data_IF_974150135787
#
_entry.id   IF_974150135787
#
_cell.length_a   1.000
_cell.length_b   1.000
_cell.length_c   1.000
_cell.angle_alpha   90.00
_cell.angle_beta   90.00
_cell.angle_gamma   90.00
#
_symmetry.space_group_name_H-M   'P 1'
#
loop_
_entity.id
_entity.type
_entity.pdbx_description
1 polymer ?
#
# COMPACT_ATOMS: atom_id res chain seq x y z
N UNK A 1 -71.28 -5.44 11.47
CA UNK A 1 -70.62 -4.63 10.69
C UNK A 1 -68.87 -5.84 11.20
N UNK A 2 -68.82 -6.85 10.12
CA UNK A 2 -67.32 -7.41 10.15
C UNK A 2 -66.06 -6.85 10.19
N UNK A 3 -65.41 -7.02 11.13
CA UNK A 3 -64.11 -6.44 10.50
C UNK A 3 -63.13 -7.28 10.36
N UNK A 4 -62.74 -7.67 9.06
CA UNK A 4 -61.65 -8.55 8.79
C UNK A 4 -60.49 -7.38 8.72
N UNK A 5 -59.37 -8.43 9.45
CA UNK A 5 -58.12 -8.06 10.13
C UNK A 5 -57.19 -8.59 8.73
N UNK A 6 -56.19 -7.67 8.34
CA UNK A 6 -55.42 -7.72 6.96
C UNK A 6 -54.38 -9.20 7.43
N UNK A 7 -54.44 -9.83 6.39
CA UNK A 7 -53.53 -10.97 6.13
C UNK A 7 -51.80 -10.50 6.69
N UNK A 8 -50.95 -11.40 7.11
CA UNK A 8 -49.49 -10.96 7.89
C UNK A 8 -48.74 -11.42 6.32
N UNK A 9 -48.56 -9.79 6.08
CA UNK A 9 -47.19 -9.46 5.45
C UNK A 9 -46.45 -10.81 5.11
N UNK A 10 -45.97 -11.45 4.15
CA UNK A 10 -44.78 -12.38 3.92
C UNK A 10 -43.68 -11.98 4.45
N UNK A 11 -42.83 -12.32 5.62
CA UNK A 11 -41.73 -12.21 6.36
C UNK A 11 -40.70 -11.96 5.04
N UNK A 12 -40.23 -10.91 4.33
CA UNK A 12 -38.90 -11.23 3.80
C UNK A 12 -38.06 -12.02 4.43
N UNK A 13 -37.61 -12.98 3.63
CA UNK A 13 -36.46 -14.06 4.17
C UNK A 13 -35.30 -13.33 4.00
N UNK A 14 -35.14 -12.60 5.35
CA UNK A 14 -33.50 -12.14 5.60
C UNK A 14 -32.70 -13.44 5.17
N UNK A 15 -31.93 -12.98 4.04
CA UNK A 15 -31.33 -14.33 3.43
C UNK A 15 -29.44 -14.09 4.55
N UNK A 16 -29.25 -15.55 4.31
CA UNK A 16 -28.47 -16.29 5.16
C UNK A 16 -27.22 -15.21 5.86
N UNK A 17 -27.01 -15.23 7.28
CA UNK A 17 -25.83 -15.04 8.02
C UNK A 17 -24.99 -14.06 7.08
N UNK A 18 -24.57 -12.79 7.29
CA UNK A 18 -23.56 -11.95 6.46
C UNK A 18 -22.07 -12.58 7.31
N UNK A 19 -21.23 -12.67 6.31
CA UNK A 19 -19.82 -12.98 6.10
C UNK A 19 -19.52 -12.91 8.18
N UNK A 20 -19.18 -13.96 8.45
CA UNK A 20 -18.46 -13.68 10.07
C UNK A 20 -17.51 -13.06 9.67
N UNK A 21 -17.01 -11.62 10.57
CA UNK A 21 -16.05 -10.87 10.60
C UNK A 21 -14.68 -12.24 10.59
N UNK A 22 -13.65 -12.36 9.73
CA UNK A 22 -12.88 -13.08 9.71
C UNK A 22 -12.12 -13.30 11.20
N UNK A 23 -12.81 -13.99 12.00
CA UNK A 23 -12.28 -14.43 13.28
C UNK A 23 -11.76 -15.65 13.38
N UNK A 24 -10.79 -15.83 14.35
CA UNK A 24 -9.91 -16.32 14.28
C UNK A 24 -9.51 -17.69 14.09
N UNK A 25 -11.01 -18.12 13.70
CA UNK A 25 -11.05 -19.62 13.76
C UNK A 25 -11.64 -20.20 12.18
N UNK A 26 -11.75 -18.49 11.13
CA UNK A 26 -12.05 -18.62 10.03
C UNK A 26 -10.93 -19.04 8.83
N UNK A 27 -11.10 -20.15 8.37
CA UNK A 27 -9.85 -19.80 6.91
C UNK A 27 -9.28 -18.57 6.46
N UNK A 28 -8.59 -18.28 6.77
CA UNK A 28 -8.05 -16.91 6.08
C UNK A 28 -8.11 -16.96 4.50
N UNK A 29 -7.74 -17.70 3.71
CA UNK A 29 -7.72 -17.70 2.66
C UNK A 29 -9.32 -18.70 2.35
N UNK A 30 -10.09 -18.27 1.58
CA UNK A 30 -11.05 -19.03 0.76
C UNK A 30 -10.73 -20.46 -0.13
N UNK A 31 -11.17 -21.34 0.03
CA UNK A 31 -10.22 -22.79 -0.58
C UNK A 31 -10.70 -22.12 -2.10
N UNK A 32 -11.51 -21.17 -3.07
CA UNK A 32 -11.83 -20.83 -4.19
C UNK A 32 -10.99 -19.35 -4.38
N UNK A 33 -10.12 -19.64 -3.81
CA UNK A 33 -9.50 -18.29 -3.98
C UNK A 33 -8.05 -18.59 -4.50
N UNK A 34 -7.88 -17.59 -5.72
CA UNK A 34 -7.27 -18.31 -6.83
C UNK A 34 -6.03 -17.09 -6.57
N UNK A 35 -4.83 -17.20 -6.20
CA UNK A 35 -3.74 -16.88 -6.33
C UNK A 35 -3.16 -16.41 -7.62
N UNK A 36 -2.80 -15.17 -7.97
CA UNK A 36 -2.76 -14.42 -8.87
C UNK A 36 -1.42 -14.47 -9.51
N UNK A 37 0.02 -14.89 -8.51
CA UNK A 37 0.76 -14.58 -8.78
C UNK A 37 1.76 -15.32 -8.08
N UNK A 38 1.81 -16.94 -8.20
CA UNK A 38 2.05 -17.53 -7.08
C UNK A 38 4.07 -18.08 -6.96
N UNK A 39 4.55 -17.20 -8.21
CA UNK A 39 6.13 -17.36 -8.30
C UNK A 39 6.46 -16.15 -7.53
N UNK A 40 5.50 -14.67 -6.99
CA UNK A 40 6.05 -14.26 -6.49
C UNK A 40 6.47 -13.84 -4.81
N UNK A 41 8.05 -13.37 -4.91
CA UNK A 41 8.43 -12.85 -3.77
C UNK A 41 7.59 -12.19 -3.26
N UNK A 42 7.27 -12.54 -1.98
CA UNK A 42 7.06 -11.15 -0.90
C UNK A 42 5.11 -11.35 -0.39
N UNK A 43 4.39 -10.10 -0.34
CA UNK A 43 3.03 -10.26 -0.40
C UNK A 43 2.02 -11.44 -1.32
N UNK A 44 1.58 -11.89 -0.54
CA UNK A 44 0.76 -12.98 -1.84
C UNK A 44 -0.69 -11.96 -2.17
N UNK A 45 -0.91 -12.20 -3.46
CA UNK A 45 -2.36 -11.44 -3.81
C UNK A 45 -3.25 -12.76 -4.48
N UNK A 46 -4.45 -12.80 -3.70
CA UNK A 46 -5.18 -14.04 -3.97
C UNK A 46 -6.65 -12.99 -4.17
N UNK A 47 -7.32 -13.44 -5.80
CA UNK A 47 -8.53 -13.22 -6.25
C UNK A 47 -9.20 -14.11 -5.76
N UNK A 48 -10.56 -13.35 -4.96
CA UNK A 48 -12.04 -14.06 -4.39
C UNK A 48 -13.14 -13.84 -5.21
N UNK A 49 -13.30 -15.20 -5.93
CA UNK A 49 -13.88 -15.07 -7.06
C UNK A 49 -15.93 -14.61 -6.09
N UNK A 50 -16.02 -15.06 -5.06
CA UNK A 50 -17.09 -15.11 -4.89
C UNK A 50 -17.35 -13.69 -4.27
N UNK A 51 -16.39 -12.92 -4.31
CA UNK A 51 -16.47 -11.65 -3.75
C UNK A 51 -16.61 -10.19 -4.66
N UNK A 52 -15.54 -10.87 -5.85
CA UNK A 52 -15.01 -9.96 -6.78
C UNK A 52 -14.00 -9.14 -6.14
N UNK A 53 -12.96 -9.31 -5.31
CA UNK A 53 -12.10 -8.79 -3.97
C UNK A 53 -10.76 -9.16 -4.58
N UNK A 54 -9.80 -8.38 -4.29
CA UNK A 54 -8.89 -8.61 -3.79
C UNK A 54 -8.31 -8.71 -2.05
N UNK A 55 -7.36 -10.11 -2.26
CA UNK A 55 -6.56 -9.96 -0.57
C UNK A 55 -5.18 -10.19 -0.86
N UNK A 56 -4.84 -9.27 -0.82
CA UNK A 56 -3.42 -8.65 -0.20
C UNK A 56 -2.93 -9.38 1.18
N UNK A 57 -1.97 -10.48 1.38
CA UNK A 57 -1.50 -10.98 2.33
C UNK A 57 0.08 -11.11 2.39
N UNK A 58 0.74 -10.75 3.74
CA UNK A 58 2.14 -11.45 3.96
C UNK A 58 3.02 -10.25 5.28
N UNK A 59 3.90 -11.19 5.37
CA UNK A 59 4.69 -10.44 6.75
C UNK A 59 4.79 -8.98 6.36
N UNK A 60 5.37 -8.59 5.00
CA UNK A 60 5.48 -7.11 4.75
C UNK A 60 4.33 -6.36 4.25
N UNK A 61 3.12 -6.57 4.34
CA UNK A 61 2.10 -5.71 4.01
C UNK A 61 1.60 -4.79 5.19
N UNK A 62 1.32 -3.95 5.02
CA UNK A 62 1.45 -2.87 6.38
C UNK A 62 -0.23 -2.14 6.37
N UNK A 63 -0.56 -1.75 7.28
CA UNK A 63 -1.63 -1.13 7.44
C UNK A 63 -1.59 0.11 7.04
N UNK A 64 -0.58 1.12 6.58
CA UNK A 64 -0.20 2.34 6.40
C UNK A 64 -0.70 1.98 5.16
N UNK A 65 -0.21 1.34 4.04
CA UNK A 65 -0.74 0.86 2.78
C UNK A 65 -2.59 1.23 2.52
N UNK A 66 -3.54 0.52 3.60
CA UNK A 66 -4.79 1.01 3.63
C UNK A 66 -4.81 1.70 3.75
N UNK A 67 -4.43 2.40 4.91
CA UNK A 67 -4.56 4.06 5.25
C UNK A 67 -4.41 5.27 4.21
N UNK A 68 -3.66 4.26 3.64
CA UNK A 68 -3.58 5.85 2.13
C UNK A 68 -4.27 5.45 1.33
N UNK A 69 -4.87 4.16 1.09
CA UNK A 69 -6.09 3.93 0.12
C UNK A 69 -6.92 5.17 0.71
N UNK A 70 -7.65 4.47 1.93
CA UNK A 70 -8.42 5.47 2.24
C UNK A 70 -8.34 6.81 2.64
N UNK A 71 -7.54 7.34 2.61
CA UNK A 71 -7.07 8.71 3.11
C UNK A 71 -7.14 9.22 1.38
N UNK A 72 -6.66 8.65 0.33
CA UNK A 72 -6.66 9.12 -1.26
C UNK A 72 -8.18 9.27 -1.10
N UNK A 73 -8.95 7.82 -1.36
CA UNK A 73 -10.47 7.88 -1.44
C UNK A 73 -11.11 8.87 -1.24
N UNK A 74 -10.82 9.05 0.61
CA UNK A 74 -11.73 10.55 1.16
C UNK A 74 -11.07 11.97 0.84
N UNK A 75 -10.23 12.09 0.10
CA UNK A 75 -9.75 13.59 -0.17
C UNK A 75 -9.99 13.87 -1.54
N UNK A 76 -9.76 12.89 -2.01
CA UNK A 76 -9.08 12.89 -3.82
C UNK A 76 -10.41 12.00 -4.21
N UNK A 77 -11.62 11.86 -4.39
CA UNK A 77 -12.99 11.06 -4.63
C UNK A 77 -12.62 10.55 -6.53
N UNK A 78 -11.75 11.68 -6.70
CA UNK A 78 -11.85 10.89 -8.15
C UNK A 78 -10.34 10.78 -8.63
N UNK A 79 -9.39 10.48 -7.40
CA UNK A 79 -8.26 9.58 -7.66
C UNK A 79 -8.70 8.37 -8.00
N UNK A 80 -8.34 7.24 -8.66
CA UNK A 80 -9.01 6.07 -9.02
C UNK A 80 -7.93 5.31 -8.40
N UNK A 81 -8.15 4.70 -6.88
CA UNK A 81 -7.72 4.00 -6.05
C UNK A 81 -8.82 2.94 -5.58
N UNK A 82 -8.26 1.53 -5.17
CA UNK A 82 -8.96 0.27 -4.67
C UNK A 82 -9.58 1.27 -3.21
N UNK A 83 -10.81 0.64 -3.25
CA UNK A 83 -11.88 1.06 -2.52
C UNK A 83 -10.81 -0.31 -1.21
N UNK A 84 -10.76 -0.32 0.06
CA UNK A 84 -10.51 -0.75 1.12
C UNK A 84 -11.83 -1.24 1.71
N UNK A 85 -11.77 -2.37 1.75
CA UNK A 85 -13.05 -3.65 2.42
C UNK A 85 -12.61 -3.38 3.99
N UNK A 86 -11.41 -3.93 4.59
CA UNK A 86 -10.78 -4.69 5.41
C UNK A 86 -9.47 -4.43 5.58
N UNK A 87 -8.94 -4.28 6.67
CA UNK A 87 -7.18 -4.38 7.23
C UNK A 87 -7.09 -4.76 7.92
N UNK A 88 -6.21 -5.86 8.82
CA UNK A 88 -5.69 -6.00 9.83
C UNK A 88 -4.47 -6.83 10.07
N UNK A 89 -3.73 -6.79 11.29
CA UNK A 89 -3.12 -7.67 11.95
C UNK A 89 -3.25 -9.00 12.13
N UNK A 90 -2.95 -9.97 11.84
CA UNK A 90 -2.97 -11.16 12.68
C UNK A 90 -1.63 -12.65 12.35
N UNK A 91 -1.12 -13.25 13.72
CA UNK A 91 0.57 -14.01 13.23
C UNK A 91 1.29 -13.07 12.79
N UNK A 92 1.65 -11.89 12.72
CA UNK A 92 2.54 -11.12 12.11
C UNK A 92 2.34 -10.82 10.79
N UNK A 93 1.03 -10.81 10.09
CA UNK A 93 0.92 -10.74 8.87
C UNK A 93 0.18 -10.17 8.55
N UNK A 94 -0.02 -9.34 7.87
CA UNK A 94 -0.66 -7.94 7.51
C UNK A 94 -1.92 -8.52 6.23
N UNK A 95 -3.44 -8.56 6.63
CA UNK A 95 -3.74 -8.62 5.64
C UNK A 95 -5.05 -7.18 4.60
N UNK A 96 -4.94 -7.02 3.87
CA UNK A 96 -5.84 -6.09 2.83
C UNK A 96 -6.49 -6.66 1.80
N UNK A 97 -8.11 -6.29 2.17
CA UNK A 97 -8.91 -6.95 1.46
C UNK A 97 -9.60 -5.58 1.00
N UNK A 98 -9.81 -5.88 -0.43
CA UNK A 98 -10.08 -4.98 -1.04
C UNK A 98 -10.60 -4.52 -2.35
N UNK A 99 -11.50 -4.20 -3.36
CA UNK A 99 -11.84 -3.85 -4.58
C UNK A 99 -11.13 -4.31 -5.52
N UNK A 100 -11.45 -5.57 -6.00
CA UNK A 100 -10.88 -5.54 -7.76
C UNK A 100 -10.79 -4.79 -8.83
N UNK A 101 -9.77 -3.64 -9.20
CA UNK A 101 -9.94 -2.96 -10.17
C UNK A 101 -10.17 -4.15 -11.60
N UNK A 102 -11.06 -3.44 -12.46
CA UNK A 102 -11.08 -3.72 -14.01
C UNK A 102 -9.88 -3.28 -14.76
N UNK A 103 -9.48 -3.94 -16.09
CA UNK A 103 -8.77 -3.21 -16.77
C UNK A 103 -7.31 -4.00 -16.88
N UNK A 104 -6.72 -3.50 -17.33
CA UNK A 104 -5.24 -4.25 -17.07
C UNK A 104 -3.83 -3.13 -16.83
N UNK A 105 -2.95 -3.90 -16.51
CA UNK A 105 -1.83 -3.14 -16.48
C UNK A 105 -0.77 -2.43 -17.55
N UNK A 106 -0.80 -1.10 -17.11
CA UNK A 106 -0.01 -0.56 -18.23
C UNK A 106 1.07 -1.15 -18.95
N UNK A 107 1.77 -1.74 -18.05
CA UNK A 107 2.97 -1.94 -18.48
C UNK A 107 2.74 -3.07 -19.51
N UNK A 108 1.55 -3.90 -19.71
CA UNK A 108 1.51 -4.63 -20.98
C UNK A 108 0.86 -4.03 -21.96
N UNK A 109 0.31 -2.98 -22.06
CA UNK A 109 -0.42 -1.98 -23.13
C UNK A 109 0.65 -0.92 -23.54
N UNK A 110 2.17 -0.94 -22.74
CA UNK A 110 2.33 0.31 -23.36
C UNK A 110 3.47 0.68 -24.41
N UNK A 111 3.82 -0.98 -24.81
CA UNK A 111 4.32 -0.91 -26.18
C UNK A 111 3.27 -1.16 -27.35
N UNK A 112 2.19 -1.36 -27.34
CA UNK A 112 1.16 -1.23 -28.36
C UNK A 112 0.57 -0.25 -28.89
N UNK A 113 0.62 0.72 -27.47
CA UNK A 113 -0.15 1.72 -27.90
C UNK A 113 0.93 3.07 -28.88
N UNK A 114 0.22 4.07 -29.79
CA UNK A 114 0.34 4.73 -30.13
C UNK A 114 0.88 6.18 -29.51
N UNK A 115 1.75 7.01 -29.89
CA UNK A 115 2.23 8.35 -29.23
C UNK A 115 0.36 9.37 -28.97
N UNK A 116 -0.23 9.05 -29.43
CA UNK A 116 -1.61 10.08 -28.85
C UNK A 116 -2.33 9.22 -27.62
N UNK A 117 -2.37 8.13 -28.10
CA UNK A 117 -2.81 7.32 -26.87
C UNK A 117 -1.75 7.67 -25.70
N UNK A 118 -0.55 7.13 -25.49
CA UNK A 118 -0.02 7.34 -24.67
C UNK A 118 -0.03 8.59 -23.86
N UNK A 119 -0.47 9.95 -24.92
CA UNK A 119 -0.31 11.21 -23.98
C UNK A 119 -1.76 11.08 -23.26
N UNK A 120 -2.80 10.46 -24.35
CA UNK A 120 -4.16 10.87 -23.02
C UNK A 120 -3.50 9.86 -21.79
N UNK A 121 -2.78 8.85 -21.75
CA UNK A 121 -2.89 8.07 -20.52
C UNK A 121 -2.04 9.23 -19.78
N UNK A 122 -1.01 9.89 -20.26
CA UNK A 122 -0.11 10.65 -19.30
C UNK A 122 -0.35 11.92 -18.94
N UNK A 123 -1.24 12.47 -19.74
CA UNK A 123 -2.37 13.58 -18.87
C UNK A 123 -3.44 13.22 -17.83
N UNK A 124 -4.05 12.25 -18.10
CA UNK A 124 -4.81 11.97 -16.60
C UNK A 124 -4.02 11.11 -15.67
N UNK A 125 -2.37 10.81 -15.91
CA UNK A 125 -1.52 10.49 -14.25
C UNK A 125 -0.84 12.07 -14.04
N UNK A 126 -0.74 12.60 -14.75
CA UNK A 126 -0.32 14.06 -14.84
C UNK A 126 -1.46 15.21 -13.87
N UNK A 127 -3.01 14.93 -13.98
CA UNK A 127 -4.43 15.35 -13.13
C UNK A 127 -4.31 14.62 -11.99
N UNK A 128 -3.76 13.33 -11.98
CA UNK A 128 -4.26 12.44 -10.38
C UNK A 128 -2.60 13.22 -9.63
N UNK A 129 -1.42 13.21 -10.40
CA UNK A 129 -0.30 13.48 -9.63
C UNK A 129 -0.49 15.02 -8.85
N UNK A 130 -0.80 15.57 -9.45
CA UNK A 130 -1.29 17.01 -9.59
C UNK A 130 -2.16 16.98 -8.26
N UNK A 131 -3.28 16.42 -8.38
CA UNK A 131 -3.93 16.47 -7.05
C UNK A 131 -3.73 16.04 -5.53
N UNK A 132 -3.34 14.77 -5.98
CA UNK A 132 -2.59 14.40 -4.35
C UNK A 132 -1.37 15.00 -3.47
N UNK A 133 -0.52 15.75 -4.70
CA UNK A 133 0.80 16.85 -4.34
C UNK A 133 0.13 18.15 -3.02
N UNK A 134 -1.58 18.61 -3.95
CA UNK A 134 -1.99 19.50 -3.23
C UNK A 134 -2.14 19.33 -1.60
N UNK A 135 -2.43 17.27 -1.55
CA UNK A 135 -2.17 17.20 0.34
C UNK A 135 -1.03 17.50 0.81
N UNK A 136 -0.92 18.54 1.46
CA UNK A 136 0.48 19.39 2.48
C UNK A 136 0.18 18.16 3.35
N UNK A 137 0.84 17.92 4.40
CA UNK A 137 1.30 17.24 5.34
C UNK A 137 2.02 17.63 6.72
N UNK A 138 1.79 17.67 7.93
CA UNK A 138 2.96 18.19 9.19
C UNK A 138 4.15 17.55 9.41
N UNK A 139 4.37 16.26 8.79
CA UNK A 139 5.40 15.22 8.74
C UNK A 139 6.27 14.67 8.14
N UNK A 140 6.86 14.02 7.44
CA UNK A 140 7.70 13.39 6.39
C UNK A 140 7.33 11.90 6.79
N UNK A 141 6.52 11.25 6.30
CA UNK A 141 6.32 9.55 6.62
C UNK A 141 5.14 9.26 6.14
N UNK A 142 4.57 7.94 6.78
CA UNK A 142 3.21 7.27 6.17
C UNK A 142 2.50 7.85 6.84
N UNK A 143 1.15 7.62 6.56
CA UNK A 143 0.03 7.71 7.54
C UNK A 143 -0.17 6.29 8.23
N UNK A 144 -0.75 7.07 9.55
CA UNK A 144 -1.04 6.07 10.65
C UNK A 144 0.30 5.56 11.11
N UNK A 145 1.40 6.42 11.91
CA UNK A 145 2.20 5.88 13.20
C UNK A 145 1.89 5.26 14.58
N UNK A 146 0.41 5.80 14.81
CA UNK A 146 -0.32 4.80 15.87
C UNK A 146 -0.56 2.85 15.85
N UNK A 147 0.32 2.64 16.41
CA UNK A 147 -0.02 1.21 15.86
C UNK A 147 -1.31 0.60 15.88
N UNK A 148 -1.64 -0.07 14.46
CA UNK A 148 -2.82 0.06 14.07
C UNK A 148 -2.80 -1.68 15.09
N UNK A 149 -2.86 -1.97 16.12
CA UNK A 149 -3.62 -2.98 16.53
C UNK A 149 -5.03 -2.11 16.88
N UNK A 150 -6.30 -2.30 15.61
CA UNK A 150 -7.85 -2.42 15.99
C UNK A 150 -7.66 -3.11 17.24
N UNK A 151 -8.59 -2.55 18.48
CA UNK A 151 -8.87 -2.63 19.45
C UNK A 151 -9.68 -3.91 19.13
N UNK A 152 -9.59 -5.37 18.99
CA UNK A 152 -10.37 -6.51 18.94
C UNK A 152 -10.37 -6.50 20.49
N UNK A 153 -11.67 -6.02 20.99
CA UNK A 153 -11.75 -5.78 22.58
C UNK A 153 -11.21 -7.09 23.10
N UNK A 154 -10.07 -6.82 24.27
CA UNK A 154 -9.55 -8.08 25.13
C UNK A 154 -11.28 -8.31 25.65
N UNK A 155 -11.52 -9.17 25.88
CA UNK A 155 -12.37 -10.20 26.71
C UNK A 155 -11.73 -11.02 27.45
N UNK A 156 -10.61 -10.38 28.19
CA UNK A 156 -10.54 -11.52 29.36
C UNK A 156 -11.22 -11.88 30.09
N UNK A 157 -11.51 -13.18 29.46
CA UNK A 157 -12.69 -14.34 30.52
C UNK A 157 -11.43 -15.45 31.47
N UNK A 158 -11.80 -15.28 32.45
CA UNK A 158 -10.67 -15.95 33.11
C UNK A 158 -10.92 -17.73 32.21
N UNK A 159 -9.28 -18.39 32.92
CA UNK A 159 -9.59 -19.76 32.45
C UNK A 159 -10.36 -20.35 33.49
N UNK A 160 -11.65 -20.91 33.16
CA UNK A 160 -11.92 -22.15 33.74
C UNK A 160 -11.58 -23.49 33.34
N UNK A 161 -10.67 -24.07 34.19
CA UNK A 161 -10.74 -25.73 33.76
C UNK A 161 -11.96 -26.07 34.17
N UNK A 162 -12.72 -27.05 33.10
CA UNK A 162 -12.81 -28.59 33.14
C UNK A 162 -12.66 -29.60 32.10
N UNK A 163 -12.67 -30.71 32.70
CA UNK A 163 -12.51 -31.79 31.85
C UNK A 163 -13.51 -32.52 31.50
N UNK A 164 -12.79 -33.03 29.76
CA UNK A 164 -13.57 -34.47 29.75
C UNK A 164 -15.34 -34.79 29.65
N UNK A 165 -15.77 -35.08 28.40
CA UNK A 165 -16.75 -36.14 27.97
C UNK A 165 -16.10 -36.48 26.60
N UNK A 166 -16.39 -37.43 26.43
CA UNK A 166 -16.49 -38.24 25.05
C UNK A 166 -18.03 -37.74 24.25
N UNK A 167 -17.90 -37.52 23.34
CA UNK A 167 -19.28 -38.00 22.72
C UNK A 167 -18.41 -38.15 20.86
N UNK A 168 -19.48 -39.27 20.43
CA UNK A 168 -19.47 -39.50 18.88
C UNK A 168 -20.06 -39.00 18.17
N UNK A 169 -20.09 -38.82 17.37
CA UNK A 169 -21.37 -39.14 16.29
C UNK A 169 -21.00 -38.40 14.89
N UNK A 170 -20.76 -39.38 13.43
CA UNK A 170 -20.99 -39.67 12.45
C UNK A 170 -20.79 -38.19 11.26
N UNK A 171 -19.50 -38.58 10.50
CA UNK A 171 -19.69 -38.34 8.90
C UNK A 171 -21.39 -37.57 8.62
N UNK A 172 -21.45 -36.94 7.49
CA UNK A 172 -22.16 -36.18 6.18
C UNK A 172 -21.49 -35.74 5.53
N UNK A 173 -21.15 -36.05 4.65
CA UNK A 173 -20.24 -35.61 3.56
C UNK A 173 -21.38 -35.11 2.82
N UNK A 174 -21.81 -33.95 2.44
CA UNK A 174 -22.14 -33.22 1.33
C UNK A 174 -21.52 -32.26 0.94
N UNK A 175 -20.77 -32.62 -0.10
CA UNK A 175 -20.26 -31.50 -1.10
C UNK A 175 -20.97 -30.27 -1.38
N UNK A 176 -20.37 -28.94 -1.02
CA UNK A 176 -21.33 -27.56 -1.13
C UNK A 176 -20.61 -27.42 -2.84
N UNK A 177 -20.80 -27.42 -3.85
CA UNK A 177 -20.71 -26.84 -5.07
C UNK A 177 -21.25 -25.30 -4.95
N UNK A 178 -20.46 -24.43 -5.09
CA UNK A 178 -20.76 -23.16 -5.03
C UNK A 178 -21.33 -22.39 -6.07
N UNK A 179 -23.00 -22.05 -6.42
CA UNK A 179 -22.62 -21.82 -7.92
C UNK A 179 -22.51 -20.17 -7.82
N UNK A 180 -22.71 -20.04 -9.25
CA UNK A 180 -22.32 -18.18 -9.52
C UNK A 180 -23.23 -17.04 -8.77
N UNK A 181 -24.27 -17.51 -8.28
CA UNK A 181 -25.18 -16.40 -7.71
C UNK A 181 -25.03 -16.79 -5.97
N UNK A 182 -24.33 -17.20 -5.57
CA UNK A 182 -23.91 -17.75 -3.82
C UNK A 182 -22.78 -16.25 -3.66
N UNK A 183 -22.24 -15.55 -4.86
CA UNK A 183 -21.78 -14.35 -4.25
C UNK A 183 -22.07 -13.13 -2.91
N UNK A 184 -21.69 -13.73 -1.93
CA UNK A 184 -22.52 -12.76 -0.72
C UNK A 184 -21.59 -11.18 -1.38
N UNK A 185 -21.81 -9.85 -1.16
CA UNK A 185 -21.16 -8.92 -1.40
C UNK A 185 -19.84 -8.71 -0.36
N UNK A 186 -18.67 -8.19 -0.67
CA UNK A 186 -18.02 -8.00 0.53
C UNK A 186 -18.09 -6.70 1.75
N UNK A 187 -18.15 -6.99 2.41
CA UNK A 187 -18.55 -6.32 4.00
C UNK A 187 -18.52 -4.67 3.31
N UNK A 188 -18.81 -3.61 4.06
CA UNK A 188 -18.90 -2.33 3.96
C UNK A 188 -17.59 -1.68 3.74
N UNK A 189 -16.89 -1.16 3.40
CA UNK A 189 -16.20 -0.35 3.12
C UNK A 189 -15.69 0.42 4.70
N UNK A 190 -14.47 0.01 5.67
CA UNK A 190 -14.34 0.64 6.80
C UNK A 190 -13.79 2.30 6.73
N UNK A 191 -14.53 3.08 7.33
CA UNK A 191 -13.76 4.63 7.38
C UNK A 191 -12.18 4.38 8.14
N UNK A 192 -11.74 5.33 7.11
CA UNK A 192 -9.82 5.51 8.13
C UNK A 192 -10.26 5.20 9.87
N UNK A 193 -9.24 4.93 9.89
CA UNK A 193 -9.61 4.88 11.86
C UNK A 193 -8.48 6.29 12.44
N UNK A 194 -8.09 7.15 11.62
CA UNK A 194 -7.51 8.51 11.85
C UNK A 194 -7.62 9.39 11.12
N UNK A 195 -8.15 10.29 11.56
CA UNK A 195 -9.36 11.67 10.75
C UNK A 195 -8.15 12.12 9.67
N UNK A 196 -7.99 12.13 8.26
CA UNK A 196 -7.48 12.36 7.06
C UNK A 196 -6.12 13.60 7.55
N UNK A 197 -5.13 13.19 8.17
CA UNK A 197 -4.41 14.56 8.46
C UNK A 197 -3.86 14.76 10.19
N UNK A 198 -4.73 13.47 11.01
CA UNK A 198 -4.75 13.63 12.40
C UNK A 198 -4.27 12.64 13.36
N UNK A 199 -3.24 12.99 13.38
CA UNK A 199 -2.01 11.36 14.12
C UNK A 199 -0.98 11.64 13.98
N UNK A 200 0.03 11.09 14.81
CA UNK A 200 1.05 10.48 14.68
C UNK A 200 1.59 9.75 12.97
N UNK A 201 2.87 10.57 12.64
CA UNK A 201 3.02 9.89 11.34
C UNK A 201 3.73 8.62 11.66
N UNK A 202 3.54 8.02 10.26
CA UNK A 202 4.21 6.76 10.47
C UNK A 202 5.80 6.99 9.68
N UNK A 203 6.17 5.80 9.64
CA UNK A 203 7.94 6.09 9.31
C UNK A 203 7.58 6.10 8.03
N UNK A 204 9.16 6.72 7.46
CA UNK A 204 9.01 7.49 6.09
C UNK A 204 9.50 6.02 5.25
N UNK A 205 9.06 5.65 4.15
CA UNK A 205 8.84 4.43 3.15
C UNK A 205 9.61 4.70 1.71
N UNK A 206 9.98 5.90 1.78
CA UNK A 206 10.94 6.79 0.84
C UNK A 206 12.27 5.23 0.44
N UNK A 207 12.52 5.40 -0.38
CA UNK A 207 13.49 4.04 -1.34
C UNK A 207 15.00 4.56 -0.16
N UNK A 208 15.73 5.57 0.10
CA UNK A 208 16.37 6.11 1.29
C UNK A 208 16.35 5.09 2.56
N UNK A 209 15.38 5.11 3.14
CA UNK A 209 15.39 4.52 4.16
C UNK A 209 15.08 2.81 4.29
N UNK A 210 14.58 2.21 2.86
CA UNK A 210 14.82 0.97 2.67
C UNK A 210 15.82 -0.44 2.19
N UNK A 211 16.69 0.55 2.00
CA UNK A 211 17.74 -0.22 1.48
C UNK A 211 18.41 -0.91 2.86
N UNK A 212 18.78 -2.22 2.23
CA UNK A 212 19.31 -3.52 3.18
C UNK A 212 20.31 -3.10 4.19
N UNK A 213 20.27 -2.83 5.15
CA UNK A 213 20.89 -2.51 6.39
C UNK A 213 21.89 -3.56 6.54
N UNK A 214 23.16 -2.97 6.87
CA UNK A 214 23.89 -4.28 7.68
C UNK A 214 23.40 -4.44 9.05
N UNK A 215 22.86 -4.14 9.07
CA UNK A 215 22.29 -4.57 10.80
C UNK A 215 22.02 -6.14 11.02
N UNK A 216 21.88 -6.20 12.30
CA UNK A 216 21.89 -7.80 12.61
C UNK A 216 20.78 -8.35 11.92
N UNK A 217 20.71 -9.47 11.30
CA UNK A 217 19.33 -10.76 10.62
C UNK A 217 18.69 -10.40 12.00
N UNK A 218 17.28 -9.66 11.48
CA UNK A 218 16.33 -9.45 12.13
C UNK A 218 16.38 -7.64 12.84
N UNK A 219 17.26 -6.94 12.31
CA UNK A 219 16.90 -5.80 12.83
C UNK A 219 16.43 -4.71 11.97
N UNK A 220 15.04 -4.42 11.51
CA UNK A 220 14.90 -3.66 10.64
C UNK A 220 14.85 -2.05 11.36
N UNK A 221 15.70 -0.79 10.94
CA UNK A 221 15.60 0.03 11.46
C UNK A 221 14.47 0.96 10.64
N UNK A 222 13.75 1.63 11.37
CA UNK A 222 12.66 2.74 10.96
C UNK A 222 13.11 3.81 10.78
N UNK A 223 12.84 4.53 9.95
CA UNK A 223 13.19 6.19 9.88
C UNK A 223 11.93 7.10 10.17
N UNK A 224 11.73 8.16 10.64
CA UNK A 224 10.90 9.00 10.73
C UNK A 224 9.74 8.72 11.52
N UNK A 225 8.89 9.23 12.24
CA UNK A 225 8.15 10.41 11.16
C UNK A 225 9.34 12.14 11.44
N UNK A 226 9.48 12.48 10.57
CA UNK A 226 10.35 13.98 10.82
C UNK A 226 9.31 14.78 10.37
N UNK A 227 9.57 16.30 11.27
CA UNK A 227 8.51 17.26 11.61
C UNK A 227 9.30 18.36 10.37
N UNK A 228 10.61 18.10 10.07
CA UNK A 228 11.60 18.94 9.38
C UNK A 228 12.15 18.32 8.05
N UNK A 229 12.39 19.30 7.07
CA UNK A 229 13.57 18.44 6.42
C UNK A 229 14.72 18.50 6.94
N UNK A 230 15.61 19.14 7.82
CA UNK A 230 16.54 19.14 8.29
C UNK A 230 16.49 17.62 9.21
N UNK A 231 15.93 17.50 9.78
CA UNK A 231 15.76 16.11 10.48
C UNK A 231 15.18 14.99 9.46
N UNK A 232 14.25 14.97 8.47
CA UNK A 232 14.63 14.34 7.12
C UNK A 232 16.13 13.80 6.57
N UNK A 233 17.03 14.89 6.15
CA UNK A 233 18.01 15.01 5.66
C UNK A 233 18.78 14.32 6.54
N UNK A 234 19.08 14.56 8.03
CA UNK A 234 19.62 14.05 9.12
C UNK A 234 19.82 12.27 9.12
N UNK A 235 18.02 11.88 8.68
CA UNK A 235 17.78 10.75 8.53
C UNK A 235 18.26 9.66 7.38
N UNK A 236 18.45 10.90 6.36
CA UNK A 236 19.05 9.95 4.79
C UNK A 236 20.85 9.67 5.25
N UNK A 237 21.49 10.76 6.46
CA UNK A 237 22.44 10.78 6.40
C UNK A 237 22.59 9.51 7.56
N UNK A 238 21.54 9.49 8.59
CA UNK A 238 21.79 8.12 9.38
C UNK A 238 21.53 6.62 8.87
N UNK A 239 20.43 6.74 7.18
CA UNK A 239 20.53 5.85 6.57
C UNK A 239 22.21 5.22 5.97
N UNK A 240 22.35 6.35 5.44
CA UNK A 240 23.77 6.15 5.00
C UNK A 240 25.02 5.24 5.81
N UNK A 241 24.96 5.98 7.24
CA UNK A 241 25.99 5.13 8.24
C UNK A 241 25.31 3.61 8.39
N UNK A 242 24.29 3.28 8.72
CA UNK A 242 23.53 2.06 8.47
C UNK A 242 23.89 1.34 7.39
N UNK A 243 23.96 1.49 6.13
CA UNK A 243 24.44 0.90 5.14
C UNK A 243 26.01 0.39 4.59
N UNK A 244 26.85 0.94 5.92
CA UNK A 244 28.12 0.84 6.11
C UNK A 244 28.28 -0.03 6.82
N UNK A 245 29.79 -1.08 6.79
CA UNK A 245 29.90 -2.22 7.76
C UNK A 245 30.20 -1.73 9.35
N UNK A 246 31.18 -1.01 9.30
CA UNK A 246 31.29 -0.40 10.29
C UNK A 246 30.80 0.83 11.00
N UNK A 247 29.26 1.24 11.00
CA UNK A 247 28.47 1.61 10.82
C UNK A 247 28.78 3.74 10.78
N UNK A 248 30.08 3.65 10.23
CA UNK A 248 30.57 5.30 10.20
C UNK A 248 30.47 5.31 8.73
N UNK A 249 31.00 6.99 9.05
CA UNK A 249 31.24 7.14 7.16
C UNK A 249 32.64 7.75 7.29
N UNK A 250 33.31 7.82 6.08
CA UNK A 250 34.27 8.37 5.92
C UNK A 250 34.51 9.86 5.33
N UNK A 251 35.43 10.20 5.56
CA UNK A 251 35.93 11.22 4.30
C UNK A 251 35.57 11.68 3.32
N UNK A 252 35.35 10.50 2.20
CA UNK A 252 34.70 10.64 0.97
C UNK A 252 33.47 9.87 0.91
N UNK A 253 32.69 10.27 2.14
CA UNK A 253 31.22 10.14 2.28
C UNK A 253 31.16 11.80 2.55
N UNK A 254 31.68 12.59 3.10
CA UNK A 254 31.60 14.36 3.63
C UNK A 254 30.87 15.29 2.20
N UNK A 255 31.59 14.78 1.46
CA UNK A 255 30.86 16.04 -0.14
C UNK A 255 29.84 15.51 -0.16
N UNK A 256 29.02 14.22 -0.08
CA UNK A 256 27.47 13.76 -0.19
C UNK A 256 27.31 14.46 0.99
N UNK A 257 27.61 14.13 2.35
CA UNK A 257 26.51 14.53 3.11
C UNK A 257 26.51 15.65 3.59
N UNK A 258 27.35 16.83 2.98
CA UNK A 258 27.44 18.43 3.15
C UNK A 258 26.40 19.01 1.74
N UNK A 259 26.09 17.81 0.68
CA UNK A 259 25.10 18.28 -0.06
C UNK A 259 23.62 17.95 0.14
N UNK A 260 23.58 16.60 0.99
CA UNK A 260 22.64 16.23 1.88
C UNK A 260 22.26 17.42 2.63
N UNK A 261 23.04 18.20 3.34
CA UNK A 261 22.23 18.42 4.64
C UNK A 261 22.04 20.00 4.00
N UNK A 262 22.58 20.62 2.98
CA UNK A 262 22.31 21.80 2.27
C UNK A 262 21.13 21.80 1.50
N UNK A 263 20.18 20.52 1.10
CA UNK A 263 19.15 20.62 0.66
C UNK A 263 17.87 20.76 1.65
N UNK A 264 18.43 22.04 2.00
CA UNK A 264 17.11 22.80 3.15
C UNK A 264 16.48 23.83 2.86
N UNK A 265 16.43 24.29 1.22
CA UNK A 265 15.67 25.14 1.17
C UNK A 265 14.26 25.49 1.02
N UNK A 266 13.22 24.12 1.28
CA UNK A 266 11.70 24.01 1.61
C UNK A 266 11.82 23.14 2.09
N UNK A 267 10.70 23.23 3.36
CA UNK A 267 10.04 22.53 4.04
C UNK A 267 9.33 22.02 3.86
N UNK A 268 8.59 21.97 2.91
CA UNK A 268 7.31 21.64 1.95
C UNK A 268 6.73 19.79 1.54
N UNK A 269 6.43 19.60 2.63
CA UNK A 269 6.17 17.85 2.37
C UNK A 269 4.44 17.92 1.47
N UNK A 270 4.57 17.03 0.30
CA UNK A 270 3.32 16.65 -0.03
C UNK A 270 3.41 15.44 -0.39
N UNK A 271 1.69 14.96 -0.29
CA UNK A 271 1.69 13.65 -0.34
C UNK A 271 2.03 12.90 -1.96
N UNK A 272 2.83 11.77 -1.79
CA UNK A 272 3.24 10.94 -3.15
C UNK A 272 2.82 9.48 -2.97
N UNK A 273 3.05 8.69 -4.24
CA UNK A 273 2.73 7.50 -4.35
C UNK A 273 3.77 6.72 -3.54
N UNK A 274 5.07 7.05 -4.32
CA UNK A 274 6.30 6.26 -3.72
C UNK A 274 6.76 5.06 -5.05
N UNK A 275 5.85 4.51 -5.83
CA UNK A 275 6.25 3.13 -6.70
C UNK A 275 5.78 3.48 -7.89
N UNK A 276 5.34 4.78 -8.09
CA UNK A 276 4.75 4.89 -9.46
C UNK A 276 5.09 4.51 -10.98
N UNK A 277 4.83 3.13 -11.13
CA UNK A 277 5.44 2.33 -12.27
C UNK A 277 4.08 1.82 -13.16
N UNK A 278 4.32 1.38 -14.17
CA UNK A 278 3.05 0.78 -15.19
C UNK A 278 2.72 -0.40 -14.69
N UNK A 279 3.13 -1.20 -14.10
CA UNK A 279 2.80 -2.70 -13.31
C UNK A 279 1.77 -1.99 -12.34
N UNK A 280 1.59 -0.81 -11.97
CA UNK A 280 0.99 -0.59 -10.35
C UNK A 280 -0.17 0.50 -11.32
N UNK A 281 -0.97 0.89 -12.42
CA UNK A 281 -1.49 1.38 -13.08
C UNK A 281 -2.05 0.59 -14.28
N UNK A 282 -3.57 0.58 -13.87
CA UNK A 282 -4.85 -0.16 -14.38
C UNK A 282 -5.18 0.53 -15.58
N UNK A 283 -5.65 0.49 -16.93
CA UNK A 283 -6.39 1.03 -17.85
C UNK A 283 -7.04 0.31 -18.61
N UNK A 284 -8.28 0.80 -18.55
CA UNK A 284 -9.69 -0.17 -19.53
C UNK A 284 -8.79 -0.21 -21.38
N UNK A 285 -8.64 -1.05 -21.60
CA UNK A 285 -7.76 -1.46 -22.99
C UNK A 285 -8.92 -0.77 -23.85
N UNK A 286 -9.99 0.11 -23.86
CA UNK A 286 -10.68 -0.19 -24.71
C UNK A 286 -10.68 1.32 -24.83
N UNK A 287 -10.69 2.01 -23.88
CA UNK A 287 -11.39 3.94 -23.40
C UNK A 287 -10.05 4.30 -22.94
N UNK A 288 -9.29 3.68 -22.61
CA UNK A 288 -7.76 4.24 -22.21
C UNK A 288 -7.82 4.89 -21.17
N UNK A 289 -8.83 4.73 -20.33
CA UNK A 289 -9.46 5.25 -18.97
C UNK A 289 -8.37 4.60 -17.87
N UNK A 290 -7.66 5.69 -17.23
CA UNK A 290 -7.24 4.59 -16.15
C UNK A 290 -8.07 4.51 -14.78
N UNK A 291 -8.09 3.28 -14.51
CA UNK A 291 -9.31 2.49 -14.00
C UNK A 291 -8.79 2.56 -12.56
N UNK A 292 -7.56 2.57 -12.08
CA UNK A 292 -6.62 2.49 -10.75
C UNK A 292 -4.89 2.49 -10.93
N UNK A 293 -4.89 3.29 -9.44
CA UNK A 293 -3.40 3.23 -9.30
C UNK A 293 -3.52 2.29 -8.05
N UNK A 294 -2.92 1.04 -7.90
CA UNK A 294 -2.26 0.27 -7.15
C UNK A 294 -1.13 0.64 -6.63
N UNK A 295 -1.13 -0.39 -4.83
CA UNK A 295 0.10 -0.59 -4.21
C UNK A 295 0.97 0.76 -4.05
N UNK A 296 -0.22 1.58 -2.67
CA UNK A 296 0.32 2.37 -1.97
C UNK A 296 0.87 2.60 -0.97
N UNK A 297 1.73 1.19 -0.71
CA UNK A 297 2.03 0.46 0.16
C UNK A 297 3.57 1.32 0.41
N UNK A 298 4.06 2.73 -0.47
CA UNK A 298 5.16 3.33 -0.45
C UNK A 298 4.54 4.76 0.01
N UNK A 299 3.47 5.11 0.53
CA UNK A 299 2.70 6.30 0.15
C UNK A 299 2.55 7.10 1.62
N UNK A 300 3.03 8.19 1.46
CA UNK A 300 3.26 9.61 2.76
C UNK A 300 3.63 10.87 1.92
N UNK A 301 3.62 11.45 3.28
CA UNK A 301 4.25 12.84 3.04
C UNK A 301 5.65 12.27 2.71
N UNK A 302 6.34 13.20 1.65
CA UNK A 302 7.58 13.09 1.45
C UNK A 302 7.92 14.79 0.59
N UNK A 303 8.99 14.78 0.15
CA UNK A 303 9.92 15.79 -0.43
C UNK A 303 9.52 15.87 -1.76
N UNK A 304 8.92 17.40 -2.03
CA UNK A 304 8.67 17.51 -3.50
C UNK A 304 8.81 16.69 -4.64
N UNK A 305 10.47 16.34 -4.51
CA UNK A 305 10.99 15.67 -5.60
C UNK A 305 10.74 13.68 -5.54
N UNK A 306 10.36 13.34 -4.40
CA UNK A 306 10.17 12.00 -4.22
C UNK A 306 9.87 10.99 -5.55
N UNK A 307 8.72 11.51 -5.82
CA UNK A 307 7.94 10.59 -6.76
C UNK A 307 8.73 10.61 -8.17
N UNK A 308 9.33 11.87 -8.80
CA UNK A 308 10.01 11.84 -9.60
C UNK A 308 11.71 10.43 -9.39
N UNK A 309 12.78 11.10 -8.63
CA UNK A 309 13.47 10.94 -8.15
C UNK A 309 13.23 9.21 -8.00
N UNK A 310 12.54 8.77 -7.24
CA UNK A 310 12.33 7.07 -6.73
C UNK A 310 12.12 6.57 -7.80
N UNK A 311 10.76 7.03 -8.85
CA UNK A 311 10.70 6.79 -10.06
C UNK A 311 10.78 6.63 -11.22
N UNK A 312 11.84 7.51 -11.33
CA UNK A 312 13.55 7.19 -12.65
C UNK A 312 14.34 6.26 -11.86
N UNK A 313 15.25 6.67 -10.45
CA UNK A 313 15.47 5.38 -10.00
C UNK A 313 15.21 4.07 -10.03
N UNK A 314 13.94 3.70 -10.14
CA UNK A 314 13.54 2.18 -10.43
C UNK A 314 13.21 1.82 -11.71
N UNK A 315 13.01 2.93 -12.24
CA UNK A 315 12.60 2.86 -13.47
C UNK A 315 13.73 2.07 -14.71
N UNK A 316 13.60 0.56 -14.69
CA UNK A 316 14.15 -0.31 -15.58
C UNK A 316 14.26 -0.03 -16.97
N UNK A 317 12.89 0.44 -17.50
CA UNK A 317 12.59 0.70 -18.94
C UNK A 317 12.99 2.45 -19.40
N UNK A 318 13.61 2.65 -20.18
CA UNK A 318 14.38 4.17 -20.48
C UNK A 318 12.89 4.45 -21.22
N UNK A 319 11.77 3.92 -21.60
CA UNK A 319 10.42 4.70 -21.59
C UNK A 319 9.82 5.55 -21.01
N UNK A 320 9.66 4.47 -19.71
CA UNK A 320 8.92 4.89 -19.09
C UNK A 320 9.95 5.84 -18.02
N UNK A 321 10.69 6.36 -18.07
CA UNK A 321 12.00 7.45 -17.34
C UNK A 321 11.50 8.91 -18.28
N UNK A 322 11.41 8.58 -19.76
CA UNK A 322 10.68 9.49 -20.59
C UNK A 322 9.24 9.98 -20.22
N UNK A 323 8.58 9.45 -19.73
CA UNK A 323 7.67 9.75 -19.44
C UNK A 323 7.61 10.66 -17.88
N UNK A 324 7.89 9.89 -16.98
CA UNK A 324 8.53 10.75 -15.85
C UNK A 324 9.60 12.11 -15.92
N UNK A 325 9.77 11.69 -17.30
CA UNK A 325 10.36 13.44 -17.33
C UNK A 325 9.77 14.45 -18.24
N UNK A 326 8.16 13.89 -19.07
CA UNK A 326 7.34 14.94 -18.90
C UNK A 326 6.20 15.69 -18.01
N UNK A 327 6.03 14.75 -16.82
CA UNK A 327 5.44 14.14 -15.65
C UNK A 327 5.83 15.37 -14.65
N UNK A 328 7.12 16.12 -14.48
CA UNK A 328 7.42 16.47 -13.52
C UNK A 328 8.25 17.92 -13.94
N UNK A 329 8.42 19.12 -13.37
CA UNK A 329 9.07 20.27 -13.94
C UNK A 329 10.58 20.29 -13.22
N UNK A 330 11.51 20.82 -13.96
CA UNK A 330 12.87 20.76 -14.05
C UNK A 330 13.40 21.31 -12.94
N UNK A 331 13.00 21.96 -12.02
CA UNK A 331 13.48 22.12 -10.56
C UNK A 331 13.51 20.86 -9.39
N UNK A 332 12.35 20.11 -10.08
CA UNK A 332 12.37 18.63 -9.39
C UNK A 332 13.45 17.60 -10.04
N UNK A 333 13.68 18.23 -11.44
CA UNK A 333 14.63 16.98 -11.84
C UNK A 333 15.95 17.48 -11.60
N UNK A 334 16.15 18.90 -11.57
CA UNK A 334 17.49 18.90 -11.00
C UNK A 334 18.42 18.54 -9.64
N UNK A 335 16.98 18.16 -8.53
CA UNK A 335 17.37 17.22 -7.44
C UNK A 335 17.67 15.82 -7.66
N UNK A 336 17.79 15.21 -8.70
CA UNK A 336 17.40 13.77 -9.10
C UNK A 336 19.63 13.65 -9.37
N UNK A 337 19.70 14.03 -9.80
CA UNK A 337 21.33 13.68 -9.64
C UNK A 337 21.77 13.89 -8.06
N UNK A 338 21.35 14.56 -7.10
CA UNK A 338 21.74 14.22 -6.00
C UNK A 338 21.36 12.81 -5.31
N UNK A 339 20.10 12.78 -5.24
CA UNK A 339 19.07 11.67 -5.02
C UNK A 339 19.95 10.06 -5.80
N UNK A 340 19.82 10.44 -6.77
CA UNK A 340 20.70 8.89 -7.44
C UNK A 340 22.12 9.03 -6.62
N UNK A 341 23.08 9.89 -6.50
CA UNK A 341 24.04 9.90 -5.85
C UNK A 341 23.79 9.45 -4.44
N UNK A 342 23.33 9.92 -3.82
CA UNK A 342 22.51 9.14 -2.71
C UNK A 342 21.88 7.87 -2.88
N UNK A 343 21.74 7.09 -3.77
CA UNK A 343 20.85 5.54 -3.86
C UNK A 343 22.57 4.68 -4.20
N UNK A 344 23.15 5.53 -4.75
CA UNK A 344 24.56 5.00 -5.32
C UNK A 344 25.28 4.33 -4.24
N UNK A 345 25.44 5.43 -3.42
CA UNK A 345 26.42 5.05 -1.75
C UNK A 345 25.92 4.43 -1.34
N UNK A 346 24.14 4.27 -1.02
CA UNK A 346 23.09 3.26 -0.18
C UNK A 346 23.91 1.91 -0.62
N UNK A 347 23.76 1.47 -1.91
CA UNK A 347 24.04 0.57 -2.66
C UNK A 347 25.76 -0.19 -2.80
N UNK A 348 26.78 0.93 -2.65
CA UNK A 348 27.79 0.31 -3.33
C UNK A 348 28.16 -0.10 -1.61
N UNK A 349 28.05 0.30 -0.77
CA UNK A 349 28.35 -0.50 0.55
C UNK A 349 27.52 -1.70 1.06
N UNK A 350 26.25 -1.74 0.27
CA UNK A 350 25.82 -2.80 0.69
C UNK A 350 26.05 -4.61 0.13
N UNK A 351 26.11 -5.61 0.58
CA UNK A 351 26.38 -6.75 0.67
C UNK A 351 25.96 -7.81 -0.87
N UNK A 352 25.28 -6.95 -0.71
CA UNK A 352 23.95 -7.49 -2.06
C UNK A 352 24.71 -7.04 -3.56
N UNK A 353 25.54 -6.46 -3.81
CA UNK A 353 26.81 -6.00 -4.94
C UNK A 353 27.79 -6.18 -4.75
N UNK A 354 28.72 -6.52 -3.33
CA UNK A 354 29.96 -6.84 -3.45
C UNK A 354 30.49 -7.99 -3.60
N UNK A 355 30.01 -9.04 -4.77
CA UNK A 355 30.17 -10.33 -5.05
C UNK A 355 30.40 -10.36 -6.54
#
# INVERSE_FOLDING_TARGET
MGTTTPAPTPRSRVPRRPWRLLSEDVPLIPENAVDLFPEKLGPRIFYLPSANAILKKGPTVRMAEAEAMRFVKAKLPNVPVPEVYQSFMKDELGFILMEKIEGRPLSELWERLDPEKRAFIVEQLRGFIAQWRELKGDWYGSLGGGSSVANYGDHHHPHHHHRGSTGSSSAGSDAYSPHPGDASPPPPPQTPAIEPGSGPGGPCEDIVFKHLCLASPGEQKTYGPFNTRAEYNSGVVEALRNSRTTGELSETDEPLVTRIQAENDSDEKVFTHGDLQPVNIMVDPKTLRITGILDWETAGYSPPEREYCEGRSRGREEVWRRVLDSLFEDDVKEKYKLWRDIDWALVAHSRVWSK
#
